data_IF_640068909647
#
_entry.id   IF_640068909647
#
_cell.length_a   1.000
_cell.length_b   1.000
_cell.length_c   1.000
_cell.angle_alpha   90.00
_cell.angle_beta   90.00
_cell.angle_gamma   90.00
#
_symmetry.space_group_name_H-M   'P 1'
#
loop_
_entity.id
_entity.type
_entity.pdbx_description
1 polymer ?
#
# COMPACT_ATOMS: atom_id res chain seq x y z
N UNK A 1 -23.91 -24.93 -26.74
CA UNK A 1 -22.31 -24.39 -26.64
C UNK A 1 -22.05 -25.21 -25.38
N UNK A 2 -21.17 -25.69 -24.86
CA UNK A 2 -20.43 -26.37 -23.57
C UNK A 2 -20.27 -25.08 -22.84
N UNK A 3 -20.11 -25.65 -21.54
CA UNK A 3 -20.30 -24.10 -20.82
C UNK A 3 -19.48 -25.13 -19.55
N UNK A 4 -18.67 -24.51 -18.90
CA UNK A 4 -17.52 -24.68 -17.76
C UNK A 4 -18.17 -25.00 -16.82
N UNK A 5 -18.03 -26.54 -15.83
CA UNK A 5 -18.58 -26.76 -14.88
C UNK A 5 -18.17 -26.51 -13.71
N UNK A 6 -19.10 -26.48 -12.28
CA UNK A 6 -18.74 -26.39 -11.12
C UNK A 6 -16.98 -26.84 -11.12
N UNK A 7 -16.95 -28.25 -11.43
CA UNK A 7 -15.43 -28.76 -10.95
C UNK A 7 -14.20 -28.24 -11.31
N UNK A 8 -14.48 -27.83 -12.89
CA UNK A 8 -13.09 -26.83 -13.99
C UNK A 8 -13.01 -25.64 -13.01
N UNK A 9 -14.21 -25.27 -12.65
CA UNK A 9 -13.87 -23.99 -12.14
C UNK A 9 -13.49 -23.97 -10.77
N UNK A 10 -13.51 -25.17 -9.97
CA UNK A 10 -12.32 -25.09 -8.69
C UNK A 10 -11.53 -25.65 -9.08
N UNK A 11 -11.08 -26.30 -10.09
CA UNK A 11 -9.75 -26.89 -10.92
C UNK A 11 -9.15 -25.04 -11.08
N UNK A 12 -9.68 -24.28 -11.99
CA UNK A 12 -8.88 -23.01 -11.75
C UNK A 12 -8.46 -22.43 -10.85
N UNK A 13 -9.69 -22.23 -9.82
CA UNK A 13 -9.39 -21.80 -8.96
C UNK A 13 -7.55 -22.66 -7.84
N UNK A 14 -7.46 -23.85 -8.51
CA UNK A 14 -6.32 -24.62 -7.82
C UNK A 14 -5.30 -24.10 -8.76
N UNK A 15 -5.47 -24.46 -9.97
CA UNK A 15 -4.68 -23.56 -10.74
C UNK A 15 -4.17 -22.50 -10.47
N UNK A 16 -4.56 -21.42 -10.38
CA UNK A 16 -4.45 -20.13 -9.92
C UNK A 16 -3.34 -20.15 -8.57
N UNK A 17 -3.78 -20.56 -7.53
CA UNK A 17 -3.04 -21.25 -6.34
C UNK A 17 -1.64 -21.73 -6.53
N UNK A 18 -1.30 -22.72 -7.28
CA UNK A 18 -0.91 -23.42 -7.85
C UNK A 18 0.63 -22.20 -8.43
N UNK A 19 -0.20 -21.02 -9.11
CA UNK A 19 0.47 -20.10 -9.77
C UNK A 19 0.79 -18.70 -9.25
N UNK A 20 1.14 -19.37 -7.98
CA UNK A 20 1.15 -17.92 -6.66
C UNK A 20 0.50 -16.82 -6.92
N UNK A 21 -1.07 -17.04 -6.97
CA UNK A 21 -2.10 -15.68 -7.07
C UNK A 21 -2.88 -16.20 -5.72
N UNK A 22 -2.08 -15.31 -4.87
CA UNK A 22 -2.56 -15.36 -3.30
C UNK A 22 -3.61 -15.07 -2.83
N UNK A 23 -3.97 -13.81 -3.76
CA UNK A 23 -5.23 -12.50 -3.23
C UNK A 23 -6.36 -13.14 -3.86
N UNK A 24 -7.82 -13.39 -3.26
CA UNK A 24 -8.38 -14.41 -4.14
C UNK A 24 -9.46 -13.12 -4.36
N UNK A 25 -9.63 -12.08 -4.27
CA UNK A 25 -10.24 -11.07 -5.33
C UNK A 25 -9.65 -11.30 -7.02
N UNK A 26 -8.33 -11.19 -6.79
CA UNK A 26 -7.36 -11.41 -8.30
C UNK A 26 -7.42 -13.01 -8.66
N UNK A 27 -7.94 -13.94 -8.00
CA UNK A 27 -8.24 -15.16 -8.36
C UNK A 27 -9.71 -15.53 -8.68
N UNK A 28 -10.30 -15.40 -8.53
CA UNK A 28 -11.95 -14.82 -8.73
C UNK A 28 -12.24 -14.38 -9.72
N UNK A 29 -11.56 -13.04 -10.38
CA UNK A 29 -11.45 -12.52 -11.57
C UNK A 29 -10.14 -13.22 -13.23
N UNK A 30 -9.27 -13.75 -12.37
CA UNK A 30 -8.32 -14.94 -13.19
C UNK A 30 -9.47 -15.55 -13.43
N UNK A 31 -10.37 -16.74 -13.00
CA UNK A 31 -11.12 -18.17 -12.78
C UNK A 31 -12.06 -17.22 -13.77
N UNK A 32 -12.61 -16.10 -13.76
CA UNK A 32 -13.90 -15.95 -14.77
C UNK A 32 -12.93 -15.72 -16.05
N UNK A 33 -11.85 -14.32 -15.72
CA UNK A 33 -11.47 -14.43 -17.34
C UNK A 33 -11.41 -16.28 -18.10
N UNK A 34 -10.11 -16.80 -17.51
CA UNK A 34 -10.03 -18.23 -17.86
C UNK A 34 -11.11 -18.82 -18.41
N UNK A 35 -12.56 -18.91 -17.84
CA UNK A 35 -13.49 -20.13 -17.61
C UNK A 35 -14.23 -19.32 -19.10
N UNK A 36 -14.47 -17.71 -19.43
CA UNK A 36 -14.76 -17.02 -20.76
C UNK A 36 -13.96 -17.05 -21.62
N UNK A 37 -12.53 -17.34 -22.04
CA UNK A 37 -11.82 -17.94 -22.82
C UNK A 37 -11.55 -19.05 -23.36
N UNK A 38 -11.69 -19.82 -22.26
CA UNK A 38 -12.16 -21.56 -22.42
C UNK A 38 -13.58 -22.04 -23.35
N UNK A 39 -14.28 -21.44 -22.59
CA UNK A 39 -15.40 -21.37 -23.20
C UNK A 39 -15.74 -20.79 -24.75
N UNK A 40 -14.70 -19.77 -25.16
CA UNK A 40 -14.69 -19.52 -26.09
C UNK A 40 -13.91 -20.49 -26.81
N UNK A 41 -12.88 -21.11 -26.43
CA UNK A 41 -12.25 -21.47 -27.50
C UNK A 41 -12.89 -22.64 -28.21
N UNK A 42 -13.99 -23.24 -27.01
CA UNK A 42 -14.55 -24.33 -27.21
C UNK A 42 -16.16 -24.31 -28.47
N UNK A 43 -16.25 -23.11 -28.22
CA UNK A 43 -16.81 -22.69 -29.31
C UNK A 43 -16.40 -22.93 -30.56
N UNK A 44 -15.22 -22.38 -30.53
CA UNK A 44 -14.49 -22.44 -31.85
C UNK A 44 -13.82 -23.68 -32.70
N UNK A 45 -13.28 -24.74 -31.46
CA UNK A 45 -12.85 -25.89 -31.62
C UNK A 45 -13.47 -26.65 -30.33
N UNK A 46 -14.58 -27.68 -30.46
CA UNK A 46 -15.40 -28.23 -29.66
C UNK A 46 -14.81 -29.69 -29.19
N UNK A 47 -13.82 -29.99 -30.21
CA UNK A 47 -12.86 -31.05 -29.24
C UNK A 47 -11.20 -30.75 -28.59
N UNK A 48 -11.27 -29.77 -28.38
CA UNK A 48 -10.49 -29.17 -27.16
C UNK A 48 -10.49 -29.84 -26.08
N UNK A 49 -9.08 -30.59 -25.07
CA UNK A 49 -10.06 -30.43 -24.11
C UNK A 49 -9.70 -29.14 -22.67
N UNK A 50 -10.28 -29.26 -21.62
CA UNK A 50 -10.21 -27.93 -20.91
C UNK A 50 -8.37 -28.12 -20.54
N UNK A 51 -7.82 -29.25 -20.29
CA UNK A 51 -6.33 -28.79 -20.21
C UNK A 51 -5.50 -28.30 -21.22
N UNK A 52 -6.40 -28.41 -22.46
CA UNK A 52 -5.26 -28.07 -23.19
C UNK A 52 -5.97 -26.66 -23.51
N UNK A 53 -6.96 -26.27 -23.46
CA UNK A 53 -7.37 -24.97 -23.59
C UNK A 53 -6.98 -24.20 -22.55
N UNK A 54 -6.64 -24.59 -21.65
CA UNK A 54 -6.23 -23.82 -19.93
C UNK A 54 -4.67 -23.52 -20.23
N UNK A 55 -4.46 -24.45 -20.87
CA UNK A 55 -2.38 -24.65 -20.73
C UNK A 55 -2.54 -23.19 -22.15
N UNK A 56 -3.05 -23.42 -23.03
CA UNK A 56 -3.10 -22.72 -24.52
C UNK A 56 -3.60 -21.02 -23.61
N UNK A 57 -4.63 -21.13 -22.63
CA UNK A 57 -4.61 -19.27 -22.12
C UNK A 57 -3.54 -19.01 -21.41
N UNK A 58 -2.97 -19.77 -20.47
CA UNK A 58 -2.36 -19.61 -19.98
C UNK A 58 -0.76 -19.04 -20.08
N UNK A 59 -0.35 -19.45 -21.40
CA UNK A 59 0.47 -19.08 -22.37
C UNK A 59 0.45 -18.09 -22.46
N UNK A 60 -0.56 -16.88 -22.99
CA UNK A 60 -0.72 -15.85 -23.09
C UNK A 60 -0.69 -14.66 -22.30
N UNK A 61 -0.23 -15.37 -20.55
CA UNK A 61 -0.03 -14.09 -19.78
C UNK A 61 1.88 -14.06 -20.18
N UNK A 62 2.79 -15.14 -20.83
CA UNK A 62 3.92 -14.91 -21.42
C UNK A 62 4.84 -15.64 -20.16
N UNK A 63 5.66 -15.29 -19.90
CA UNK A 63 7.31 -15.97 -19.18
C UNK A 63 6.93 -15.61 -17.55
N UNK A 64 6.06 -14.45 -17.10
CA UNK A 64 5.79 -14.23 -15.75
C UNK A 64 4.82 -14.83 -15.38
N UNK A 65 3.78 -15.40 -16.14
CA UNK A 65 2.17 -15.62 -15.96
C UNK A 65 1.32 -14.67 -15.11
N UNK A 66 0.70 -15.29 -14.00
CA UNK A 66 -0.18 -14.28 -13.56
C UNK A 66 1.12 -13.57 -12.01
N UNK A 67 1.82 -13.38 -12.27
CA UNK A 67 2.50 -12.40 -11.37
C UNK A 67 2.77 -11.42 -11.69
N UNK A 68 3.42 -11.46 -13.12
CA UNK A 68 2.76 -10.08 -14.22
C UNK A 68 1.60 -8.88 -13.86
N UNK A 69 0.77 -9.50 -14.03
CA UNK A 69 -0.70 -9.60 -13.84
C UNK A 69 -1.12 -8.39 -12.24
N UNK A 70 -0.19 -9.67 -11.04
CA UNK A 70 -0.92 -9.51 -9.30
C UNK A 70 0.19 -7.87 -9.65
N UNK A 71 1.40 -8.28 -10.08
CA UNK A 71 2.45 -6.72 -9.79
C UNK A 71 1.57 -5.82 -10.34
N UNK A 72 1.03 -5.36 -11.68
CA UNK A 72 0.13 -4.64 -12.08
C UNK A 72 -0.90 -3.93 -11.76
N UNK A 73 -1.26 -4.79 -11.21
CA UNK A 73 -2.64 -4.63 -10.33
C UNK A 73 -2.26 -3.63 -9.00
N UNK A 74 -1.73 -4.29 -8.47
CA UNK A 74 -0.87 -3.92 -7.23
C UNK A 74 -0.55 -2.61 -7.16
N UNK A 75 0.55 -2.29 -8.39
CA UNK A 75 1.23 -1.03 -8.79
C UNK A 75 -0.29 -0.20 -9.15
N UNK A 76 -0.97 -0.25 -9.49
CA UNK A 76 -2.17 0.37 -10.20
C UNK A 76 -2.79 0.99 -9.36
N UNK A 77 -3.15 0.20 -7.70
CA UNK A 77 -3.70 0.40 -6.74
C UNK A 77 -3.00 1.41 -5.59
N UNK A 78 -1.33 0.87 -5.82
CA UNK A 78 -0.70 2.00 -4.92
C UNK A 78 -0.24 3.25 -5.24
N UNK A 79 -0.62 3.35 -6.61
CA UNK A 79 -0.19 4.81 -7.44
C UNK A 79 -1.65 5.42 -7.42
N UNK A 80 -3.10 4.62 -7.28
CA UNK A 80 -4.03 5.72 -6.63
C UNK A 80 -4.21 5.98 -5.47
N UNK A 81 -2.95 5.72 -4.55
CA UNK A 81 -3.12 6.07 -3.15
C UNK A 81 -2.03 7.12 -2.97
N UNK A 82 -1.14 7.09 -3.97
CA UNK A 82 -0.02 8.02 -4.25
C UNK A 82 -0.59 9.36 -4.57
N UNK A 83 -1.52 9.17 -5.20
CA UNK A 83 -1.81 10.69 -6.38
C UNK A 83 -2.94 11.19 -5.21
N UNK A 84 -3.73 10.62 -4.37
CA UNK A 84 -4.34 10.86 -3.78
C UNK A 84 -3.10 11.44 -2.28
N UNK A 85 -2.50 11.08 -1.65
CA UNK A 85 -1.11 11.82 -1.09
C UNK A 85 -0.61 13.11 -1.68
N UNK A 86 0.04 13.06 -3.30
CA UNK A 86 0.60 14.40 -3.59
C UNK A 86 -0.38 15.58 -3.69
N UNK A 87 -1.82 15.20 -4.11
CA UNK A 87 -2.69 15.90 -4.09
C UNK A 87 -3.05 16.57 -2.91
N UNK A 88 -3.28 15.99 -1.98
CA UNK A 88 -3.55 16.45 -0.38
C UNK A 88 -2.12 16.70 0.16
N UNK A 89 -1.09 16.48 0.08
CA UNK A 89 0.08 17.03 0.27
C UNK A 89 0.80 19.06 -0.60
N UNK A 90 -0.12 19.04 -1.84
CA UNK A 90 0.03 20.23 -2.59
C UNK A 90 -0.91 20.82 -1.80
N UNK A 91 -2.15 20.53 -1.35
CA UNK A 91 -3.25 21.34 -0.83
C UNK A 91 -2.60 22.35 0.47
N UNK A 92 -1.70 21.62 0.92
CA UNK A 92 -0.99 22.19 2.88
C UNK A 92 -0.60 23.58 2.16
N UNK A 93 0.08 23.45 0.45
CA UNK A 93 1.02 24.64 0.16
C UNK A 93 0.22 25.38 -0.94
N UNK A 94 -1.20 25.57 -0.72
CA UNK A 94 -2.02 26.46 -1.62
C UNK A 94 -2.85 27.08 -0.47
N UNK A 95 -2.88 28.50 -1.11
CA UNK A 95 -3.65 29.70 -0.48
C UNK A 95 -5.23 29.30 -0.49
N UNK A 96 -5.47 29.64 0.68
CA UNK A 96 -4.71 29.98 2.40
C UNK A 96 -4.08 29.61 3.03
N UNK A 97 -3.98 27.76 2.91
CA UNK A 97 -3.09 27.09 4.00
C UNK A 97 -1.42 27.52 3.91
N UNK A 98 -0.92 27.93 2.81
CA UNK A 98 0.03 28.12 3.02
C UNK A 98 0.68 28.95 3.89
N UNK A 99 -0.08 30.06 4.82
CA UNK A 99 0.34 30.61 5.95
C UNK A 99 0.39 29.93 6.63
N UNK A 100 -0.87 28.93 7.04
CA UNK A 100 -0.19 27.91 8.27
C UNK A 100 1.17 26.93 7.89
N UNK A 101 1.12 26.38 6.83
CA UNK A 101 2.03 25.27 6.71
C UNK A 101 3.36 25.99 6.85
N UNK A 102 3.56 27.46 6.31
CA UNK A 102 4.77 28.42 6.69
C UNK A 102 5.07 28.65 8.48
N UNK A 103 4.06 29.05 8.97
CA UNK A 103 4.10 29.12 9.98
C UNK A 103 4.68 27.51 11.15
N UNK A 104 3.90 26.71 11.04
CA UNK A 104 4.59 25.57 11.32
C UNK A 104 5.70 25.08 10.81
N UNK A 105 6.61 25.23 9.51
CA UNK A 105 8.41 25.23 9.55
C UNK A 105 8.72 25.90 10.43
N UNK A 106 8.04 27.12 10.48
CA UNK A 106 8.83 28.30 10.87
C UNK A 106 8.91 28.11 12.31
N UNK A 107 8.27 27.31 13.08
CA UNK A 107 7.85 26.63 14.29
C UNK A 107 9.13 25.83 14.85
N UNK A 108 8.82 24.87 13.63
CA UNK A 108 10.04 23.45 13.49
C UNK A 108 11.57 24.29 13.68
N UNK A 109 11.33 25.05 13.10
CA UNK A 109 13.07 25.81 12.60
C UNK A 109 13.23 26.47 13.90
N UNK A 110 12.18 27.23 14.84
CA UNK A 110 12.64 27.93 16.24
C UNK A 110 13.25 26.51 17.32
N UNK A 111 12.60 25.09 16.87
CA UNK A 111 12.73 24.31 17.95
C UNK A 111 13.67 23.46 17.87
N UNK A 112 14.22 23.27 16.75
CA UNK A 112 15.33 22.53 15.93
C UNK A 112 16.70 23.99 15.83
N UNK A 113 16.55 25.06 16.11
CA UNK A 113 17.62 26.32 16.71
C UNK A 113 18.02 26.16 17.77
N UNK A 114 17.89 25.54 18.67
CA UNK A 114 17.94 25.83 19.91
C UNK A 114 19.19 24.95 20.50
N UNK A 115 20.40 25.42 20.84
CA UNK A 115 21.65 24.77 20.79
C UNK A 115 21.88 23.97 22.35
N UNK A 116 20.85 24.08 23.40
CA UNK A 116 20.29 23.06 24.54
C UNK A 116 21.18 21.88 24.38
N UNK A 117 21.50 21.81 24.97
CA UNK A 117 22.03 19.64 25.16
C UNK A 117 21.00 18.82 25.35
N UNK A 118 20.23 19.67 26.94
CA UNK A 118 18.92 19.36 27.18
C UNK A 118 18.02 18.90 26.52
N UNK A 119 17.72 19.96 25.51
CA UNK A 119 16.73 20.57 24.78
C UNK A 119 16.91 18.92 23.62
N UNK A 120 18.15 18.87 23.09
CA UNK A 120 18.28 18.12 22.02
C UNK A 120 18.34 16.57 22.37
N UNK A 121 18.68 16.23 23.98
CA UNK A 121 18.17 15.11 24.38
C UNK A 121 16.42 14.85 24.40
N UNK A 122 16.06 15.90 24.85
CA UNK A 122 14.68 15.61 24.70
C UNK A 122 14.14 15.11 23.25
N UNK A 123 14.47 16.28 22.29
CA UNK A 123 14.01 16.13 21.27
C UNK A 123 14.49 14.41 20.46
N UNK A 124 15.28 14.12 20.62
CA UNK A 124 16.27 13.06 20.10
C UNK A 124 15.33 11.40 20.47
N UNK A 125 15.12 11.78 22.15
CA UNK A 125 13.76 10.76 23.08
C UNK A 125 12.59 10.89 22.23
N UNK A 126 12.30 12.09 21.76
CA UNK A 126 11.25 11.98 21.31
C UNK A 126 10.35 11.43 19.92
N UNK A 127 11.53 11.75 19.21
CA UNK A 127 11.93 10.77 17.91
C UNK A 127 11.78 9.24 18.54
N UNK A 128 12.64 8.99 18.83
CA UNK A 128 12.35 7.50 19.49
C UNK A 128 11.30 6.88 19.84
N UNK A 129 10.47 7.80 20.59
CA UNK A 129 9.17 7.50 21.16
C UNK A 129 8.06 7.21 19.83
N UNK A 130 8.51 7.91 18.85
CA UNK A 130 7.72 8.45 17.77
C UNK A 130 7.63 7.08 16.62
N UNK A 131 9.09 6.80 16.88
CA UNK A 131 9.77 5.07 15.96
C UNK A 131 9.06 4.21 16.53
N UNK A 132 9.14 4.11 17.87
CA UNK A 132 8.21 2.82 18.51
C UNK A 132 6.79 2.88 18.39
N UNK A 133 6.08 3.98 18.43
CA UNK A 133 4.88 3.94 18.51
C UNK A 133 4.47 3.98 16.91
N UNK A 134 5.29 4.06 15.68
CA UNK A 134 4.71 3.46 14.32
C UNK A 134 5.10 2.25 14.29
N UNK A 135 6.21 1.66 15.01
CA UNK A 135 6.49 0.53 14.86
C UNK A 135 5.45 -0.48 15.86
N UNK A 136 4.86 0.00 16.55
CA UNK A 136 4.20 -0.71 17.36
C UNK A 136 2.22 -0.44 16.32
N UNK A 137 2.37 0.30 15.81
CA UNK A 137 0.96 0.86 15.18
C UNK A 137 1.31 0.08 13.71
N UNK A 138 2.01 0.04 13.50
CA UNK A 138 2.33 -0.52 12.24
C UNK A 138 1.77 -2.37 12.12
N UNK A 139 2.91 -2.60 13.63
CA UNK A 139 2.22 -4.32 13.97
C UNK A 139 1.10 -4.85 14.54
N UNK A 140 0.45 -3.69 14.94
CA UNK A 140 -1.50 -4.00 15.28
C UNK A 140 -1.72 -4.15 14.06
N UNK A 141 -1.44 -2.89 13.15
CA UNK A 141 -2.37 -3.51 11.92
C UNK A 141 -2.13 -4.64 11.36
N UNK A 142 -0.87 -4.51 10.83
CA UNK A 142 -0.81 -6.05 10.38
C UNK A 142 -1.27 -7.56 10.83
N UNK A 143 -0.97 -7.32 12.79
CA UNK A 143 -1.86 -8.39 13.07
C UNK A 143 -3.01 -8.77 12.36
N UNK A 144 -3.48 -7.30 12.67
CA UNK A 144 -4.93 -7.30 12.32
C UNK A 144 -5.56 -7.95 11.14
N UNK A 145 -4.45 -7.52 10.10
CA UNK A 145 -4.73 -7.75 8.66
C UNK A 145 -4.62 -9.30 8.25
N UNK A 146 -3.37 -9.75 8.67
CA UNK A 146 -3.02 -11.47 9.04
C UNK A 146 -4.16 -12.20 9.39
N UNK A 147 -5.09 -11.74 10.26
CA UNK A 147 -5.95 -13.18 10.88
C UNK A 147 -7.22 -13.15 10.11
N UNK A 148 -6.94 -12.41 9.16
CA UNK A 148 -8.23 -12.80 7.93
C UNK A 148 -8.01 -14.07 6.72
N UNK A 149 -8.96 -15.35 6.61
CA UNK A 149 -9.21 -16.08 6.40
C UNK A 149 -8.33 -16.08 4.64
N UNK A 150 -9.23 -15.04 4.31
CA UNK A 150 -9.21 -14.73 2.88
C UNK A 150 -7.63 -13.45 2.29
N UNK A 151 -7.15 -13.20 2.09
CA UNK A 151 -6.49 -12.71 1.79
C UNK A 151 -6.58 -11.56 0.37
N UNK A 152 -6.53 -10.54 0.61
CA UNK A 152 -7.36 -9.31 -0.91
C UNK A 152 -6.03 -8.62 -0.96
N UNK A 153 -6.21 -8.34 -2.51
CA UNK A 153 -4.91 -7.33 -2.97
C UNK A 153 -4.54 -6.09 -2.22
N UNK A 154 -6.02 -5.28 -1.68
CA UNK A 154 -6.27 -4.16 -0.92
C UNK A 154 -5.25 -4.34 0.26
N UNK A 155 -5.42 -5.91 0.92
CA UNK A 155 -4.65 -5.93 2.40
C UNK A 155 -3.12 -5.58 2.10
N UNK A 156 -2.65 -5.94 0.67
CA UNK A 156 -1.43 -5.59 0.76
C UNK A 156 -0.68 -4.68 0.41
N UNK A 157 -1.72 -3.88 -0.02
CA UNK A 157 -1.09 -2.28 -0.54
C UNK A 157 -1.07 -1.63 1.12
N UNK A 158 -2.33 -1.70 1.56
CA UNK A 158 -2.61 -1.40 3.35
C UNK A 158 -1.46 -1.18 3.72
N UNK A 159 -1.14 -2.56 3.93
CA UNK A 159 0.54 -3.23 4.81
C UNK A 159 1.75 -2.58 4.50
N UNK A 160 1.73 -1.93 2.85
CA UNK A 160 3.03 -1.07 2.29
C UNK A 160 2.24 0.56 3.55
N UNK A 161 1.56 1.39 3.36
CA UNK A 161 0.88 2.58 3.27
C UNK A 161 1.54 2.28 5.06
N UNK A 162 1.13 1.13 5.35
CA UNK A 162 1.23 0.97 7.31
C UNK A 162 2.91 1.29 7.86
N UNK A 163 3.50 0.76 7.10
CA UNK A 163 4.86 0.35 7.28
C UNK A 163 5.73 2.18 7.00
N UNK A 164 5.19 2.55 5.55
CA UNK A 164 5.66 3.80 5.84
C UNK A 164 6.32 4.88 6.23
N UNK A 165 5.35 5.10 7.94
CA UNK A 165 5.95 5.88 8.75
C UNK A 165 7.20 5.52 9.38
N UNK A 166 7.28 3.96 9.99
CA UNK A 166 8.43 3.46 10.37
C UNK A 166 9.93 3.98 9.12
N UNK A 167 9.63 3.62 7.94
CA UNK A 167 10.50 3.73 7.36
C UNK A 167 11.15 5.43 7.10
N UNK A 168 10.61 6.23 7.02
CA UNK A 168 10.68 7.71 6.77
C UNK A 168 10.83 8.03 7.83
N UNK A 169 10.66 7.42 9.10
CA UNK A 169 11.27 8.29 10.47
C UNK A 169 12.82 8.01 10.70
N UNK A 170 12.86 6.47 10.13
CA UNK A 170 14.62 6.53 9.88
C UNK A 170 15.72 7.46 9.45
N UNK A 171 15.42 7.74 8.67
CA UNK A 171 15.47 9.20 7.59
C UNK A 171 15.66 10.41 8.47
N UNK A 172 14.61 10.97 9.72
CA UNK A 172 14.53 11.97 10.19
C UNK A 172 15.57 12.10 11.05
N UNK A 173 15.47 10.71 12.50
CA UNK A 173 16.80 9.95 13.66
C UNK A 173 18.01 10.37 12.84
N UNK A 174 18.31 10.19 11.66
CA UNK A 174 19.95 9.65 11.35
C UNK A 174 20.62 11.20 11.63
N UNK A 175 20.43 12.45 11.72
CA UNK A 175 21.14 13.94 11.89
C UNK A 175 20.80 14.40 13.24
N UNK A 176 19.68 13.78 13.66
CA UNK A 176 19.08 14.90 14.95
C UNK A 176 20.21 15.04 16.31
N UNK A 177 21.56 14.19 16.60
CA UNK A 177 22.20 14.09 17.99
C UNK A 177 23.51 14.35 17.74
N UNK A 178 23.60 15.64 17.10
CA UNK A 178 24.68 16.84 16.84
C UNK A 178 25.31 18.32 17.47
N UNK A 179 26.07 18.08 18.56
CA UNK A 179 25.87 18.96 19.31
C UNK A 179 26.44 20.38 18.24
N UNK A 180 26.69 20.00 17.39
CA UNK A 180 27.93 21.04 16.21
C UNK A 180 27.07 21.28 15.05
N UNK A 181 25.58 21.37 14.87
CA UNK A 181 24.99 21.37 13.54
C UNK A 181 24.71 23.15 13.33
N UNK A 182 25.22 22.87 11.93
CA UNK A 182 25.56 23.88 11.36
C UNK A 182 24.04 24.67 10.87
N UNK A 183 23.97 25.50 10.27
CA UNK A 183 23.04 26.41 9.76
C UNK A 183 21.78 25.80 8.46
N UNK A 184 22.54 25.12 7.77
CA UNK A 184 22.49 24.28 6.61
C UNK A 184 21.31 23.09 7.12
N UNK A 185 22.06 22.14 7.74
CA UNK A 185 21.85 21.11 8.49
C UNK A 185 20.32 21.28 9.35
N UNK A 186 20.52 22.17 9.92
CA UNK A 186 19.46 22.83 10.89
C UNK A 186 18.14 23.08 10.14
N UNK A 187 18.11 23.70 8.84
CA UNK A 187 17.59 23.88 7.77
C UNK A 187 16.99 22.38 7.67
N UNK A 188 17.48 21.27 6.65
CA UNK A 188 17.71 20.17 6.06
C UNK A 188 16.79 19.31 6.93
N UNK A 189 16.82 19.01 8.21
CA UNK A 189 16.25 18.89 9.17
C UNK A 189 14.81 19.01 9.68
N UNK A 190 14.92 20.68 9.86
CA UNK A 190 13.34 21.42 9.88
C UNK A 190 12.44 20.85 8.07
N UNK A 191 12.95 20.75 7.40
CA UNK A 191 12.26 19.90 6.14
C UNK A 191 11.64 18.42 6.33
N UNK A 192 12.92 17.53 6.34
CA UNK A 192 12.35 16.81 6.33
C UNK A 192 11.48 16.01 7.70
N UNK A 193 11.86 16.90 8.85
CA UNK A 193 11.02 16.53 9.98
C UNK A 193 9.25 17.06 9.47
N UNK A 194 9.55 18.49 8.90
CA UNK A 194 8.10 18.65 8.50
C UNK A 194 7.48 18.08 7.36
N UNK A 195 7.64 17.42 6.40
CA UNK A 195 7.39 16.82 5.28
C UNK A 195 6.98 15.66 5.93
N UNK A 196 7.64 15.06 7.16
CA UNK A 196 7.32 13.99 7.42
C UNK A 196 6.27 14.04 8.57
N UNK A 197 6.22 14.50 9.42
CA UNK A 197 4.85 15.33 9.89
C UNK A 197 3.44 15.21 9.31
N UNK A 198 3.70 16.26 8.14
CA UNK A 198 2.45 16.18 7.41
C UNK A 198 2.00 15.07 6.39
N UNK A 199 3.11 14.43 6.21
CA UNK A 199 2.34 12.78 5.50
C UNK A 199 2.17 11.72 6.33
N UNK A 200 2.43 11.92 7.37
CA UNK A 200 1.76 11.29 8.94
C UNK A 200 0.85 11.87 8.42
N UNK A 201 0.38 13.29 8.89
CA UNK A 201 -1.24 13.60 9.05
C UNK A 201 -1.98 13.37 7.67
N UNK A 202 -1.37 13.34 6.20
CA UNK A 202 -2.27 13.14 5.56
C UNK A 202 -2.85 11.48 5.50
N UNK A 203 -1.69 10.66 5.71
CA UNK A 203 -1.54 8.82 6.09
C UNK A 203 -2.89 8.86 6.88
N UNK A 204 -3.07 9.49 8.03
CA UNK A 204 -3.84 9.57 9.17
C UNK A 204 -5.35 9.64 9.14
N UNK A 205 -5.22 10.47 8.70
CA UNK A 205 -6.82 11.33 8.37
C UNK A 205 -7.27 11.42 7.07
N UNK A 206 -6.54 10.90 5.86
CA UNK A 206 -7.01 10.70 4.63
C UNK A 206 -6.98 9.21 4.11
N UNK A 207 -5.54 8.52 4.27
CA UNK A 207 -5.35 7.31 2.90
C UNK A 207 -5.89 5.90 4.10
N UNK A 208 -5.58 5.96 5.47
CA UNK A 208 -5.89 4.81 6.77
C UNK A 208 -7.31 4.84 6.66
N UNK A 209 -8.45 5.46 6.28
CA UNK A 209 -9.47 5.47 6.77
C UNK A 209 -10.17 5.28 5.76
N UNK A 210 -9.76 5.68 4.60
CA UNK A 210 -10.16 5.15 2.90
C UNK A 210 -10.16 3.77 2.82
N UNK A 211 -8.46 3.05 3.30
CA UNK A 211 -8.51 2.05 2.52
C UNK A 211 -9.15 1.22 3.87
N UNK A 212 -9.27 1.33 4.95
CA UNK A 212 -10.44 0.65 5.77
C UNK A 212 -11.57 0.50 5.13
N UNK A 213 -12.53 1.16 5.04
CA UNK A 213 -13.46 1.70 3.93
C UNK A 213 -13.59 1.04 2.92
N UNK A 214 -12.72 0.82 1.98
CA UNK A 214 -12.76 -0.23 0.53
C UNK A 214 -12.41 -1.48 1.13
N UNK A 215 -11.64 -2.19 2.18
CA UNK A 215 -11.30 -3.39 3.00
C UNK A 215 -12.72 -4.03 3.47
N UNK A 216 -13.55 -2.83 4.19
CA UNK A 216 -15.48 -3.69 4.28
C UNK A 216 -15.60 -3.63 2.96
N UNK A 217 -16.23 -2.90 2.32
CA UNK A 217 -16.90 -2.72 1.22
C UNK A 217 -16.15 -4.25 -0.25
N UNK A 218 -15.06 -4.31 0.10
CA UNK A 218 -14.62 -5.61 -0.55
C UNK A 218 -14.93 -6.79 -0.03
N UNK A 219 -14.71 -6.89 1.28
CA UNK A 219 -15.34 -8.16 2.60
C UNK A 219 -16.73 -8.52 1.84
N UNK A 220 -17.44 -7.41 2.06
CA UNK A 220 -18.88 -7.32 2.08
C UNK A 220 -19.49 -7.69 0.76
N UNK A 221 -18.95 -7.44 -0.63
CA UNK A 221 -19.14 -7.73 -2.28
C UNK A 221 -18.84 -9.76 -2.34
N UNK A 222 -17.91 -9.76 -1.33
CA UNK A 222 -17.35 -11.46 -2.12
C UNK A 222 -18.23 -12.34 -0.46
N UNK A 223 -18.93 -11.36 0.41
CA UNK A 223 -19.42 -12.46 1.35
C UNK A 223 -21.00 -12.89 0.77
N UNK A 224 -21.05 -12.20 -0.35
CA UNK A 224 -22.35 -12.46 -0.91
C UNK A 224 -22.51 -13.46 -2.28
N UNK A 225 -21.53 -13.71 -2.44
CA UNK A 225 -20.93 -15.07 -3.26
C UNK A 225 -20.86 -16.55 -2.97
#
# INVERSE_FOLDING_TARGET
>A
MRKISEVEINQLFDFTKKHYVEHYDVQVELVDHLANAIEQQWNENPTISFEDALEKEYNNYGVFGFSGLVEQKQAALQNHYWQIIKKEFINYFSVPRIVLSGAFFYGLFLVFSDSDTLHNDILFGLEILLMVAAALFWYLQYRTLRKKHKKWLINSVSNYFYSLPIVMIAFVTFGANRPDRNLFEIILETVFTGVYLLFCLILFTKIIPLLKKEIILIEQKFQKI
#
